data_IF_927983005288
#
_entry.id   IF_927983005288
#
_cell.length_a   1.000
_cell.length_b   1.000
_cell.length_c   1.000
_cell.angle_alpha   90.00
_cell.angle_beta   90.00
_cell.angle_gamma   90.00
#
_symmetry.space_group_name_H-M   'P 1'
#
loop_
_entity.id
_entity.type
_entity.pdbx_description
1 polymer ?
#
# COMPACT_ATOMS: atom_id res chain seq x y z
N UNK A 1 -8.34 15.26 35.63
CA UNK A 1 -8.53 16.55 35.51
C UNK A 1 -9.27 17.05 34.60
N UNK A 2 -10.07 17.97 33.65
CA UNK A 2 -11.06 18.03 32.51
C UNK A 2 -10.30 18.75 31.53
N UNK A 3 -9.63 18.42 30.32
CA UNK A 3 -9.49 19.62 29.48
C UNK A 3 -10.42 20.57 29.27
N UNK A 4 -10.78 21.43 29.58
CA UNK A 4 -11.42 23.01 29.39
C UNK A 4 -10.99 23.35 27.80
N UNK A 5 -11.85 22.92 26.99
CA UNK A 5 -11.83 23.25 25.68
C UNK A 5 -12.44 24.28 24.96
N UNK A 6 -12.23 25.17 24.45
CA UNK A 6 -12.70 26.15 23.70
C UNK A 6 -13.92 25.79 22.62
N UNK A 7 -15.15 26.63 22.40
CA UNK A 7 -15.92 26.11 21.31
C UNK A 7 -15.28 25.80 20.36
N UNK A 8 -14.25 26.81 19.81
CA UNK A 8 -13.03 26.63 18.51
C UNK A 8 -12.80 25.20 18.37
N UNK A 9 -12.48 24.26 19.22
CA UNK A 9 -12.19 22.64 19.19
C UNK A 9 -12.96 21.82 18.03
N UNK A 10 -12.50 21.05 17.18
CA UNK A 10 -13.33 19.94 17.50
C UNK A 10 -12.08 19.06 17.82
N UNK A 11 -12.75 17.76 17.83
CA UNK A 11 -12.01 16.44 18.95
C UNK A 11 -12.27 15.71 17.95
N UNK A 12 -11.56 14.85 17.19
CA UNK A 12 -11.67 13.60 16.91
C UNK A 12 -10.92 12.27 16.89
N UNK A 13 -11.25 11.14 16.65
CA UNK A 13 -10.34 10.15 16.89
C UNK A 13 -9.09 10.63 16.29
N UNK A 14 -7.70 9.94 16.81
CA UNK A 14 -6.37 9.94 15.83
C UNK A 14 -6.56 8.89 14.62
N UNK A 15 -6.13 9.87 14.06
CA UNK A 15 -6.17 9.00 12.71
C UNK A 15 -5.32 7.51 12.37
N UNK A 16 -5.11 6.81 11.77
CA UNK A 16 -4.70 5.80 11.24
C UNK A 16 -4.05 5.45 10.02
N UNK A 17 -2.80 5.68 9.86
CA UNK A 17 -2.83 5.44 8.22
C UNK A 17 -2.60 3.67 8.26
N UNK A 18 -2.41 3.37 7.19
CA UNK A 18 -2.95 1.92 6.84
C UNK A 18 -1.33 1.54 6.08
N UNK A 19 -0.68 2.34 5.36
CA UNK A 19 0.38 2.04 4.55
C UNK A 19 1.53 3.11 5.00
N UNK A 20 2.91 2.67 6.02
CA UNK A 20 3.95 3.64 5.80
C UNK A 20 5.16 2.86 5.67
N UNK A 21 6.19 3.75 5.58
CA UNK A 21 7.48 2.43 5.16
C UNK A 21 8.81 3.50 6.58
N UNK A 22 8.71 2.66 7.34
CA UNK A 22 9.47 3.09 8.53
C UNK A 22 10.91 2.72 8.64
N UNK A 23 10.88 1.65 7.39
CA UNK A 23 12.79 1.55 6.81
C UNK A 23 13.42 0.51 7.41
N UNK A 24 13.01 0.43 8.65
CA UNK A 24 13.85 -0.68 9.83
C UNK A 24 13.45 -1.91 10.55
N UNK A 25 14.25 -2.96 10.11
CA UNK A 25 15.41 -3.06 9.63
C UNK A 25 16.36 -2.60 8.24
N UNK A 26 17.31 -2.34 8.52
CA UNK A 26 18.26 -2.07 7.39
C UNK A 26 18.35 -1.15 6.31
N UNK A 27 17.32 -0.33 6.13
CA UNK A 27 17.12 1.05 5.48
C UNK A 27 17.19 2.24 6.66
N UNK A 28 18.13 2.04 7.87
CA UNK A 28 17.12 3.24 8.48
C UNK A 28 18.19 4.84 8.50
N UNK A 29 18.97 4.66 6.95
CA UNK A 29 19.23 6.00 6.39
C UNK A 29 18.10 6.36 5.66
N UNK A 30 17.38 5.76 5.22
CA UNK A 30 15.74 6.31 4.09
C UNK A 30 14.82 6.54 5.62
N UNK A 31 14.49 6.14 6.49
CA UNK A 31 13.50 6.53 7.53
C UNK A 31 13.61 5.76 8.58
N UNK A 32 13.90 5.67 10.12
CA UNK A 32 13.76 5.11 11.33
C UNK A 32 12.41 5.09 12.14
N UNK A 33 12.06 4.73 12.59
CA UNK A 33 10.72 4.08 13.21
C UNK A 33 10.64 4.93 14.49
N UNK A 34 11.69 5.21 14.90
CA UNK A 34 11.57 6.36 15.90
C UNK A 34 11.25 7.54 15.25
N UNK A 35 11.72 8.09 13.83
CA UNK A 35 11.47 9.34 13.50
C UNK A 35 10.24 9.35 12.50
N UNK A 36 9.97 8.58 12.18
CA UNK A 36 8.47 8.47 11.34
C UNK A 36 7.43 7.84 12.18
N UNK A 37 7.71 7.31 13.50
CA UNK A 37 6.25 7.28 14.50
C UNK A 37 6.41 9.01 15.19
N UNK A 38 6.86 9.77 15.46
CA UNK A 38 7.18 11.17 15.83
C UNK A 38 6.20 12.18 14.19
N UNK A 39 6.81 11.69 13.15
CA UNK A 39 6.43 12.34 12.21
C UNK A 39 5.12 12.33 12.38
N UNK A 40 4.61 10.77 12.06
CA UNK A 40 3.06 10.14 12.22
C UNK A 40 2.41 11.45 13.64
N UNK A 41 2.74 11.08 14.63
CA UNK A 41 2.15 11.77 15.44
C UNK A 41 2.06 12.79 15.84
N UNK A 42 3.29 13.76 14.60
CA UNK A 42 3.25 15.16 14.59
C UNK A 42 1.92 15.76 13.39
N UNK A 43 1.50 14.72 12.71
CA UNK A 43 0.30 14.68 11.66
C UNK A 43 -1.14 14.21 12.19
N UNK A 44 -0.86 13.61 13.70
CA UNK A 44 -2.49 13.79 14.13
C UNK A 44 -2.73 12.39 13.76
N UNK A 45 -2.04 11.38 13.74
CA UNK A 45 -2.12 9.82 13.75
C UNK A 45 -1.34 9.29 14.95
N UNK A 46 -2.38 8.16 15.35
CA UNK A 46 -2.17 7.30 16.50
C UNK A 46 -1.20 5.88 16.58
N UNK A 47 -1.80 5.60 15.06
CA UNK A 47 -2.22 4.09 14.65
C UNK A 47 -1.27 4.29 13.18
N UNK A 48 -0.28 3.32 12.81
CA UNK A 48 0.54 3.01 11.14
C UNK A 48 0.20 1.99 11.05
N UNK A 49 0.41 1.25 10.49
CA UNK A 49 0.64 0.29 9.64
C UNK A 49 2.23 -0.02 8.52
N UNK A 50 3.15 -0.55 9.02
CA UNK A 50 4.51 -0.42 8.38
C UNK A 50 4.46 -2.33 7.46
N UNK A 51 4.79 -1.35 6.35
CA UNK A 51 5.33 -2.41 5.49
C UNK A 51 6.08 -3.57 5.20
N UNK A 52 6.67 -4.73 4.45
CA UNK A 52 7.13 -5.25 5.18
C UNK A 52 8.85 -5.30 4.54
N UNK A 53 9.57 -4.72 3.09
CA UNK A 53 10.14 -4.28 2.74
C UNK A 53 11.23 -3.72 3.11
N UNK A 54 11.79 -4.30 3.86
CA UNK A 54 13.09 -4.33 4.78
C UNK A 54 14.18 -5.29 4.44
N UNK A 55 15.39 -5.06 5.31
CA UNK A 55 16.80 -5.89 5.09
C UNK A 55 16.79 -6.09 6.38
N UNK A 56 16.56 -7.05 6.77
CA UNK A 56 15.91 -8.61 6.13
C UNK A 56 14.16 -8.51 6.19
N UNK A 57 13.54 -8.74 4.96
CA UNK A 57 12.45 -8.60 4.71
C UNK A 57 11.55 -9.22 5.55
N UNK A 58 10.38 -9.02 6.45
CA UNK A 58 9.41 -9.66 7.54
C UNK A 58 9.12 -10.74 6.72
N UNK A 59 9.63 -11.51 6.26
CA UNK A 59 9.12 -12.87 5.69
C UNK A 59 9.42 -14.59 6.62
N UNK A 60 9.47 -14.22 7.73
CA UNK A 60 9.75 -15.55 8.76
C UNK A 60 9.23 -14.51 10.04
N UNK A 61 8.94 -15.38 10.83
CA UNK A 61 8.56 -14.87 12.48
C UNK A 61 10.33 -14.16 13.28
N UNK A 62 11.20 -14.96 12.76
CA UNK A 62 12.31 -14.38 13.12
C UNK A 62 12.85 -12.68 12.60
N UNK A 63 12.36 -12.56 11.41
CA UNK A 63 12.55 -10.90 10.81
C UNK A 63 11.18 -10.28 11.23
N UNK A 64 10.17 -11.03 11.77
CA UNK A 64 9.23 -9.96 11.63
C UNK A 64 9.46 -9.96 13.51
N UNK A 65 9.86 -10.53 13.96
CA UNK A 65 10.15 -10.26 15.43
C UNK A 65 11.62 -8.88 15.39
N UNK A 66 12.60 -9.06 14.47
CA UNK A 66 13.51 -8.28 14.94
C UNK A 66 12.88 -6.90 14.50
N UNK A 67 11.58 -6.90 13.86
CA UNK A 67 10.88 -5.29 13.88
C UNK A 67 10.49 -4.79 14.76
N UNK A 68 9.81 -5.87 15.24
CA UNK A 68 8.49 -5.61 16.33
C UNK A 68 9.74 -5.88 17.16
N UNK A 69 11.08 -6.17 17.89
CA UNK A 69 12.09 -5.26 18.62
C UNK A 69 12.35 -3.97 18.70
N UNK A 70 12.08 -3.12 17.41
CA UNK A 70 13.05 -1.98 17.52
C UNK A 70 11.20 -1.18 17.55
N UNK A 71 10.06 -1.51 17.28
CA UNK A 71 9.03 -0.96 17.50
C UNK A 71 8.42 -0.61 18.60
N UNK A 72 8.65 -1.91 19.69
CA UNK A 72 8.81 -1.90 21.25
C UNK A 72 9.27 -0.99 21.90
N UNK A 73 10.71 -0.34 21.40
CA UNK A 73 11.68 0.03 21.87
C UNK A 73 11.61 2.01 21.66
N UNK A 74 11.26 1.95 20.24
CA UNK A 74 11.44 3.73 19.83
C UNK A 74 10.01 4.13 19.24
N UNK A 75 9.00 3.23 19.00
CA UNK A 75 8.18 3.83 18.77
C UNK A 75 7.08 4.74 19.39
N UNK A 76 6.50 5.84 19.29
CA UNK A 76 5.73 6.89 20.39
C UNK A 76 4.30 6.70 19.92
N UNK A 77 3.59 5.82 19.13
CA UNK A 77 2.70 5.71 18.31
C UNK A 77 2.36 4.01 18.39
N UNK A 78 1.02 3.56 18.43
CA UNK A 78 1.19 2.22 17.94
C UNK A 78 1.82 1.93 16.49
N UNK A 79 2.93 0.83 16.30
CA UNK A 79 3.26 0.62 14.79
C UNK A 79 2.62 -0.80 14.77
N UNK A 80 2.29 -0.92 13.49
CA UNK A 80 1.85 -2.38 13.33
C UNK A 80 2.29 -2.91 11.89
N UNK A 81 3.38 -4.00 12.10
CA UNK A 81 3.98 -4.46 10.67
C UNK A 81 3.10 -5.42 10.23
N UNK A 82 3.33 -5.28 8.47
CA UNK A 82 2.67 -6.58 7.65
C UNK A 82 3.82 -7.38 7.66
N UNK A 83 3.47 -8.49 7.73
CA UNK A 83 4.22 -9.48 7.04
C UNK A 83 4.72 -9.75 5.88
N UNK A 84 5.78 -10.40 5.08
CA UNK A 84 5.46 -10.84 3.80
C UNK A 84 4.85 -11.64 2.99
N UNK A 85 4.20 -11.96 2.07
CA UNK A 85 3.23 -13.10 1.32
C UNK A 85 4.65 -14.12 1.29
N UNK A 86 5.34 -13.68 0.38
CA UNK A 86 6.36 -14.59 0.01
C UNK A 86 7.69 -14.56 0.52
N UNK A 87 8.69 -14.85 0.07
CA UNK A 87 10.25 -15.63 0.92
C UNK A 87 11.09 -14.43 0.24
N UNK A 88 11.51 -13.13 0.75
CA UNK A 88 12.31 -12.19 0.05
C UNK A 88 11.61 -11.08 -0.78
N UNK A 89 10.25 -11.27 -0.75
CA UNK A 89 9.00 -10.92 -1.60
C UNK A 89 9.32 -11.44 -3.10
N UNK A 90 9.97 -12.59 -3.59
CA UNK A 90 10.00 -13.07 -4.70
C UNK A 90 8.88 -13.24 -5.85
N UNK A 91 7.60 -13.87 -4.69
CA UNK A 91 6.54 -14.21 -5.55
C UNK A 91 6.97 -16.05 -6.04
N UNK A 92 7.71 -16.53 -5.50
CA UNK A 92 8.08 -17.88 -6.26
C UNK A 92 7.81 -18.98 -4.75
N UNK A 93 7.97 -18.34 -3.75
CA UNK A 93 7.64 -19.38 -2.91
C UNK A 93 6.93 -18.87 -1.62
N UNK A 94 5.82 -19.43 -0.95
CA UNK A 94 4.87 -18.78 0.11
C UNK A 94 5.55 -18.45 1.01
N UNK A 95 5.98 -17.47 2.41
CA UNK A 95 5.95 -16.90 3.30
C UNK A 95 5.37 -18.10 4.63
N UNK A 96 6.20 -18.59 5.77
CA UNK A 96 5.35 -18.80 6.39
C UNK A 96 4.25 -18.17 7.21
N UNK A 97 3.35 -17.96 6.60
CA UNK A 97 1.98 -17.30 7.21
C UNK A 97 1.36 -17.30 9.03
N UNK A 98 1.17 -18.53 8.82
CA UNK A 98 0.72 -19.19 10.19
C UNK A 98 1.44 -18.92 11.28
N UNK A 99 3.25 -18.91 11.14
CA UNK A 99 4.06 -18.66 12.33
C UNK A 99 3.92 -17.20 12.20
N UNK A 100 3.68 -16.39 10.97
CA UNK A 100 3.89 -15.05 11.81
C UNK A 100 2.57 -13.95 11.92
N UNK A 101 1.46 -14.35 11.74
CA UNK A 101 -0.33 -14.46 11.86
C UNK A 101 -0.49 -13.50 13.19
N UNK A 102 -0.15 -13.96 14.59
CA UNK A 102 -0.06 -13.56 15.70
C UNK A 102 0.88 -12.53 16.00
N UNK A 103 1.75 -11.62 15.13
CA UNK A 103 2.51 -10.93 15.32
C UNK A 103 2.49 -10.02 14.29
N UNK A 104 1.78 -10.18 12.88
CA UNK A 104 1.20 -9.06 11.97
C UNK A 104 -0.26 -8.42 11.85
N UNK A 105 -0.71 -7.78 11.24
CA UNK A 105 -1.58 -6.82 11.19
C UNK A 105 -1.67 -7.61 10.15
N UNK A 106 -1.75 -8.14 8.65
CA UNK A 106 -1.41 -8.67 7.71
C UNK A 106 -0.79 -9.15 6.87
N UNK A 107 -1.09 -9.46 5.82
CA UNK A 107 0.12 -9.80 4.41
C UNK A 107 0.03 -8.73 3.28
N UNK A 108 1.62 -8.19 3.01
CA UNK A 108 1.79 -7.74 1.97
C UNK A 108 3.08 -7.99 1.42
N UNK A 109 3.59 -8.13 -0.01
CA UNK A 109 4.44 -7.96 -0.54
C UNK A 109 4.74 -6.66 -1.28
N UNK A 110 4.66 -5.49 -1.10
CA UNK A 110 4.93 -4.18 -1.26
C UNK A 110 5.63 -3.75 -1.74
N UNK A 111 5.91 -2.71 -2.58
CA UNK A 111 6.90 -2.53 -3.52
C UNK A 111 6.84 -3.89 -4.45
N UNK A 112 6.29 -4.66 -4.72
CA UNK A 112 6.74 -6.50 -5.43
C UNK A 112 5.11 -6.60 -5.87
N UNK A 113 4.79 -6.63 -7.03
CA UNK A 113 3.08 -6.85 -6.99
C UNK A 113 3.34 -8.66 -7.12
N UNK A 114 2.75 -9.69 -6.32
CA UNK A 114 2.36 -10.91 -7.10
C UNK A 114 1.98 -11.26 -8.29
N UNK A 115 3.07 -12.22 -8.98
CA UNK A 115 3.06 -12.24 -10.53
C UNK A 115 2.02 -13.83 -10.68
N UNK A 116 1.76 -14.32 -9.94
CA UNK A 116 1.69 -16.08 -10.66
C UNK A 116 0.07 -16.05 -9.49
N UNK A 117 -0.87 -15.92 -10.88
CA UNK A 117 -2.53 -16.34 -10.05
C UNK A 117 -2.43 -17.28 -8.70
N UNK A 118 -1.98 -18.54 -9.05
CA UNK A 118 -1.65 -19.81 -7.90
C UNK A 118 -0.99 -19.16 -6.92
N UNK A 119 -0.28 -18.45 -6.96
CA UNK A 119 0.48 -17.85 -5.58
C UNK A 119 0.12 -16.98 -4.55
N UNK A 120 -0.53 -16.47 -5.29
CA UNK A 120 -1.83 -15.28 -4.70
C UNK A 120 -3.00 -15.67 -4.45
N UNK A 121 -3.56 -16.71 -5.21
CA UNK A 121 -4.53 -17.56 -4.57
C UNK A 121 -4.41 -18.51 -3.37
N UNK A 122 -3.31 -19.18 -3.48
CA UNK A 122 -2.55 -19.62 -2.07
C UNK A 122 -2.67 -18.98 -1.05
N UNK A 123 -1.99 -17.80 -1.37
CA UNK A 123 -2.02 -16.93 -0.26
C UNK A 123 -3.30 -16.03 0.04
N UNK A 124 -3.86 -16.21 -0.43
CA UNK A 124 -5.70 -15.42 -0.09
C UNK A 124 -6.14 -16.60 0.82
N UNK A 125 -5.96 -17.87 0.26
CA UNK A 125 -6.69 -18.78 1.20
C UNK A 125 -6.32 -19.34 2.77
N UNK A 126 -5.02 -19.03 2.65
CA UNK A 126 -4.13 -19.04 3.52
C UNK A 126 -4.19 -18.28 4.63
N UNK A 127 -4.42 -16.73 4.20
CA UNK A 127 -4.76 -15.78 4.80
C UNK A 127 -5.90 -15.68 5.79
N UNK A 128 -7.15 -16.27 4.65
CA UNK A 128 -8.54 -16.28 5.09
C UNK A 128 -8.96 -17.25 6.16
N UNK A 129 -7.86 -18.16 6.16
CA UNK A 129 -7.81 -19.21 7.13
C UNK A 129 -7.19 -18.49 8.32
N UNK A 130 -6.56 -17.75 8.91
CA UNK A 130 -5.50 -17.31 9.53
C UNK A 130 -6.67 -15.50 10.08
N UNK A 131 -7.85 -15.36 9.74
CA UNK A 131 -8.44 -14.12 9.98
C UNK A 131 -7.85 -12.90 9.40
N UNK A 132 -6.86 -13.29 8.87
CA UNK A 132 -6.23 -11.88 7.76
C UNK A 132 -6.46 -11.74 6.37
N UNK A 133 -6.58 -10.53 5.89
CA UNK A 133 -6.22 -9.86 4.02
C UNK A 133 -4.96 -9.86 3.53
N UNK A 134 -5.13 -9.91 2.46
CA UNK A 134 -4.19 -9.65 1.62
C UNK A 134 -4.47 -7.71 1.07
N UNK A 135 -2.93 -7.46 1.33
CA UNK A 135 -2.59 -5.67 1.19
C UNK A 135 -1.42 -5.50 0.11
N UNK A 136 -1.99 -5.23 -1.21
CA UNK A 136 -1.42 -5.84 -2.33
C UNK A 136 -0.82 -4.20 -3.24
N UNK A 137 0.36 -4.22 -3.14
CA UNK A 137 1.04 -3.44 -4.23
C UNK A 137 0.70 -3.90 -5.51
N UNK A 138 -0.15 -3.05 -6.30
CA UNK A 138 -0.47 -3.81 -7.98
C UNK A 138 -0.14 -3.80 -9.12
N UNK A 139 0.97 -4.22 -9.57
CA UNK A 139 2.27 -3.78 -10.52
C UNK A 139 2.32 -5.22 -11.35
N UNK A 140 1.99 -5.01 -12.60
CA UNK A 140 1.94 -6.22 -13.91
C UNK A 140 3.54 -5.86 -14.35
N UNK A 141 4.53 -6.98 -13.52
CA UNK A 141 5.78 -6.61 -14.37
C UNK A 141 6.41 -6.36 -15.28
N UNK A 142 5.58 -7.75 -16.37
CA UNK A 142 5.98 -6.90 -17.75
C UNK A 142 5.66 -5.96 -18.64
N UNK A 143 4.58 -5.51 -18.20
CA UNK A 143 3.72 -4.13 -18.61
C UNK A 143 4.47 -2.77 -18.01
N UNK A 144 5.89 -2.36 -16.95
CA UNK A 144 6.72 -1.73 -16.38
C UNK A 144 7.49 -1.37 -17.25
N UNK A 145 8.10 -2.41 -18.03
CA UNK A 145 9.09 -2.07 -19.75
C UNK A 145 10.10 -0.63 -18.95
N UNK A 146 10.89 -0.90 -17.51
CA UNK A 146 11.84 0.04 -17.32
C UNK A 146 11.35 1.58 -17.04
N UNK A 147 9.89 1.82 -17.05
CA UNK A 147 9.78 2.71 -17.01
C UNK A 147 9.45 3.49 -15.57
N UNK A 148 9.47 4.53 -14.93
CA UNK A 148 9.77 5.46 -13.94
C UNK A 148 8.94 6.52 -13.71
N UNK A 149 7.96 6.59 -14.55
CA UNK A 149 6.81 8.22 -14.47
C UNK A 149 5.91 7.86 -15.63
N UNK A 150 4.78 8.75 -15.31
CA UNK A 150 3.26 7.85 -16.39
C UNK A 150 3.90 7.71 -17.28
N UNK A 151 3.14 6.85 -18.41
CA UNK A 151 3.39 6.79 -19.89
C UNK A 151 2.15 7.44 -20.71
N UNK A 152 2.80 9.35 -20.22
CA UNK A 152 1.54 10.21 -20.64
C UNK A 152 2.52 10.85 -21.96
N UNK A 153 1.25 12.32 -21.87
CA UNK A 153 2.27 13.58 -22.91
C UNK A 153 3.50 13.44 -22.26
N UNK A 154 4.03 13.73 -21.30
CA UNK A 154 5.34 14.65 -20.44
C UNK A 154 6.33 13.93 -21.13
N UNK A 155 5.76 12.29 -20.48
CA UNK A 155 6.64 11.10 -20.98
C UNK A 155 7.16 11.27 -22.37
N UNK A 156 6.48 11.16 -23.30
CA UNK A 156 6.94 11.43 -25.07
C UNK A 156 7.28 12.59 -25.28
N UNK A 157 7.26 13.60 -24.45
CA UNK A 157 7.74 14.76 -25.18
C UNK A 157 8.85 15.18 -24.49
N UNK A 158 9.37 14.16 -23.33
CA UNK A 158 10.87 14.59 -23.03
C UNK A 158 11.62 13.26 -22.90
N UNK A 159 10.95 12.52 -23.62
CA UNK A 159 11.95 10.83 -24.09
C UNK A 159 11.87 10.44 -22.79
N UNK A 160 11.35 10.02 -22.28
CA UNK A 160 11.28 9.51 -20.58
C UNK A 160 10.73 7.82 -20.92
N UNK A 161 10.73 6.97 -20.12
CA UNK A 161 10.18 5.69 -19.98
C UNK A 161 9.07 5.40 -19.15
N UNK A 162 7.32 5.64 -19.62
CA UNK A 162 6.67 5.84 -19.71
C UNK A 162 6.14 4.05 -18.72
N UNK A 163 5.34 4.23 -17.43
CA UNK A 163 4.49 3.46 -16.41
C UNK A 163 3.01 3.93 -17.24
N UNK A 164 2.40 2.64 -17.96
CA UNK A 164 1.10 2.15 -18.76
C UNK A 164 0.37 2.46 -17.28
N UNK A 165 -0.70 2.84 -17.37
CA UNK A 165 -2.00 2.56 -16.30
C UNK A 165 -2.28 1.13 -16.22
N UNK A 166 -2.36 -0.08 -16.88
CA UNK A 166 -2.69 -1.64 -17.49
C UNK A 166 -1.70 -1.77 -16.59
N UNK A 167 -0.55 -1.51 -16.27
CA UNK A 167 0.27 -2.09 -15.24
C UNK A 167 0.08 -1.80 -13.99
N UNK A 168 -0.39 -1.32 -13.42
CA UNK A 168 -2.04 -1.33 -12.02
C UNK A 168 -2.87 -1.82 -12.15
N UNK A 169 -4.32 -1.31 -13.00
CA UNK A 169 -5.42 -1.83 -12.84
C UNK A 169 -5.77 -3.21 -13.46
N UNK A 170 -4.66 -3.81 -14.40
CA UNK A 170 -4.65 -5.38 -14.73
C UNK A 170 -4.81 -6.52 -13.59
N UNK A 171 -3.82 -5.86 -12.68
CA UNK A 171 -3.61 -6.68 -11.45
C UNK A 171 -4.78 -6.52 -10.26
N UNK A 172 -5.07 -5.50 -10.13
CA UNK A 172 -6.03 -5.22 -9.09
C UNK A 172 -7.32 -5.79 -9.89
N UNK A 173 -7.41 -6.42 -11.03
CA UNK A 173 -8.56 -6.64 -11.80
C UNK A 173 -8.93 -8.35 -11.53
N UNK A 174 -7.55 -8.84 -12.07
CA UNK A 174 -7.17 -10.32 -11.24
C UNK A 174 -6.93 -10.59 -9.94
N UNK A 175 -6.55 -9.88 -8.84
CA UNK A 175 -6.86 -9.74 -7.66
C UNK A 175 -7.70 -10.07 -6.96
N UNK A 176 -9.14 -9.10 -7.38
CA UNK A 176 -10.23 -8.78 -7.24
C UNK A 176 -11.27 -10.15 -7.46
N UNK A 177 -10.80 -10.97 -8.53
CA UNK A 177 -11.35 -12.21 -9.49
C UNK A 177 -11.16 -13.11 -8.24
N UNK A 178 -9.72 -13.05 -7.85
CA UNK A 178 -9.06 -14.71 -7.09
C UNK A 178 -10.15 -14.08 -5.82
N UNK A 179 -10.00 -12.73 -5.13
CA UNK A 179 -10.63 -12.48 -3.90
C UNK A 179 -12.51 -13.27 -3.80
N UNK A 180 -12.68 -12.77 -4.87
CA UNK A 180 -14.54 -13.05 -4.81
C UNK A 180 -14.39 -14.96 -4.67
N UNK A 181 -12.94 -15.67 -5.81
CA UNK A 181 -13.05 -16.72 -5.40
C UNK A 181 -12.93 -17.67 -4.60
N UNK A 182 -11.98 -17.20 -3.22
CA UNK A 182 -11.30 -17.14 -2.16
C UNK A 182 -12.48 -17.10 -1.12
N UNK A 183 -13.07 -16.07 -0.96
CA UNK A 183 -13.70 -15.09 -0.08
C UNK A 183 -12.66 -13.76 0.77
N UNK A 184 -11.49 -14.27 0.41
CA UNK A 184 -10.30 -13.41 1.34
C UNK A 184 -10.91 -11.87 1.16
N UNK A 185 -10.80 -11.35 2.21
CA UNK A 185 -10.66 -9.76 1.93
C UNK A 185 -9.59 -9.52 1.26
N UNK A 186 -9.89 -8.28 0.84
CA UNK A 186 -8.75 -7.69 0.46
C UNK A 186 -8.46 -6.50 0.21
N UNK A 187 -7.26 -5.76 0.35
CA UNK A 187 -7.05 -4.30 0.23
C UNK A 187 -5.86 -3.75 -0.65
N UNK A 188 -6.66 -2.99 -1.77
CA UNK A 188 -5.56 -2.69 -2.80
C UNK A 188 -4.75 -0.88 -2.43
N UNK A 189 -3.45 -1.13 -2.25
CA UNK A 189 -2.99 0.03 -1.85
C UNK A 189 -2.27 1.04 -2.83
N UNK A 190 -2.81 2.39 -2.56
CA UNK A 190 -1.98 3.44 -3.59
C UNK A 190 -2.51 3.37 -5.15
N UNK A 191 -4.14 3.31 -5.31
CA UNK A 191 -4.37 3.68 -6.38
C UNK A 191 -4.06 4.87 -6.78
N UNK A 192 -4.06 4.89 -8.62
CA UNK A 192 -3.58 5.52 -9.09
C UNK A 192 -4.20 6.47 -10.55
N UNK A 193 -5.02 5.14 -11.22
CA UNK A 193 -5.76 4.91 -11.90
C UNK A 193 -7.26 5.11 -12.00
N UNK A 194 -8.43 5.72 -12.79
CA UNK A 194 -9.31 5.74 -12.68
C UNK A 194 -10.03 4.58 -13.10
N UNK A 195 -9.41 3.39 -14.11
CA UNK A 195 -9.99 2.11 -14.32
C UNK A 195 -9.99 1.52 -13.10
N UNK A 196 -8.59 1.54 -11.85
CA UNK A 196 -8.88 0.98 -10.57
C UNK A 196 -9.91 1.45 -9.63
N UNK A 197 -10.33 2.97 -10.12
CA UNK A 197 -11.66 3.21 -9.04
C UNK A 197 -12.73 2.42 -9.66
N UNK A 198 -13.28 2.60 -11.08
CA UNK A 198 -13.78 1.43 -11.58
C UNK A 198 -14.04 0.19 -11.09
N UNK A 199 -13.23 -0.08 -11.31
CA UNK A 199 -13.11 -1.96 -10.84
C UNK A 199 -13.27 -2.61 -9.92
N UNK A 200 -12.64 -1.27 -8.60
CA UNK A 200 -12.89 -1.37 -7.33
C UNK A 200 -14.23 -1.47 -6.94
N UNK A 201 -14.98 -0.11 -7.34
CA UNK A 201 -16.14 0.03 -7.71
C UNK A 201 -17.29 -0.97 -7.80
N UNK A 202 -16.68 -1.38 -8.80
CA UNK A 202 -17.94 -2.59 -9.00
C UNK A 202 -17.66 -3.78 -8.70
N UNK A 203 -17.10 -3.98 -8.03
CA UNK A 203 -16.43 -5.37 -6.76
C UNK A 203 -17.25 -5.18 -5.69
N UNK A 204 -16.98 -4.33 -5.07
CA UNK A 204 -17.72 -3.94 -3.70
C UNK A 204 -19.30 -4.06 -4.14
N UNK A 205 -20.18 -3.44 -5.50
CA UNK A 205 -21.51 -3.40 -5.71
C UNK A 205 -21.52 -4.95 -5.80
N UNK A 206 -20.53 -5.88 -6.22
CA UNK A 206 -20.80 -7.16 -6.56
C UNK A 206 -20.56 -7.92 -5.34
N UNK A 207 -20.61 -7.32 -4.11
CA UNK A 207 -20.21 -8.07 -2.79
C UNK A 207 -19.04 -8.59 -2.18
N UNK A 208 -17.94 -8.08 -3.13
CA UNK A 208 -16.41 -8.57 -2.90
C UNK A 208 -16.09 -7.61 -1.75
N UNK A 209 -15.21 -8.59 -0.69
CA UNK A 209 -15.13 -7.81 0.23
C UNK A 209 -13.41 -7.33 0.05
N UNK A 210 -13.60 -5.50 -0.38
CA UNK A 210 -12.62 -4.78 -0.73
C UNK A 210 -12.33 -3.83 -0.34
N UNK A 211 -11.05 -2.74 -0.22
CA UNK A 211 -11.29 -1.71 0.31
C UNK A 211 -10.01 -1.02 -0.29
N UNK A 212 -9.49 0.26 -0.19
CA UNK A 212 -8.51 1.33 -0.90
C UNK A 212 -7.95 1.90 -0.60
N UNK A 213 -6.82 2.03 -1.39
CA UNK A 213 -6.12 3.78 -0.48
C UNK A 213 -5.69 4.43 -1.42
N UNK A 214 -5.96 5.72 -1.29
CA UNK A 214 -4.68 6.62 -2.75
C UNK A 214 -4.07 7.50 -1.59
N UNK A 215 -3.12 8.25 -2.52
CA UNK A 215 -2.47 9.59 -1.25
C UNK A 215 -2.83 10.94 -1.65
N UNK A 216 -2.54 11.95 -1.08
CA UNK A 216 -3.12 12.80 -0.87
C UNK A 216 -1.92 13.56 -2.55
N UNK A 217 -1.14 13.02 -2.71
CA UNK A 217 -0.62 13.73 -3.75
C UNK A 217 -1.00 13.47 -5.29
N UNK A 218 -1.75 12.25 -5.15
CA UNK A 218 -2.86 11.96 -6.20
C UNK A 218 -3.87 12.47 -6.50
N UNK A 219 -4.18 13.18 -5.12
CA UNK A 219 -5.78 13.98 -5.34
C UNK A 219 -5.14 15.53 -5.77
N UNK A 220 -4.22 15.54 -5.45
CA UNK A 220 -3.77 17.18 -6.08
C UNK A 220 -3.12 17.21 -7.39
N UNK A 221 -2.30 16.75 -7.34
CA UNK A 221 -1.49 16.86 -8.67
C UNK A 221 -1.46 15.61 -9.69
N UNK A 222 -1.21 16.04 -11.08
CA UNK A 222 -1.21 15.57 -12.37
C UNK A 222 -0.25 15.47 -12.95
N UNK A 223 -0.25 14.55 -13.91
CA UNK A 223 1.53 14.30 -14.73
C UNK A 223 2.04 15.71 -16.07
N UNK A 224 1.02 16.33 -15.85
CA UNK A 224 0.77 17.99 -16.29
C UNK A 224 1.43 19.23 -15.35
N UNK A 225 2.09 18.58 -14.27
CA UNK A 225 2.69 18.99 -13.24
C UNK A 225 4.31 18.57 -13.36
N UNK A 226 4.24 17.45 -14.04
CA UNK A 226 6.07 17.21 -13.82
C UNK A 226 6.95 18.10 -14.68
N UNK A 227 8.32 17.87 -13.75
CA UNK A 227 9.47 18.67 -13.96
C UNK A 227 10.85 17.75 -14.39
N UNK A 228 12.00 17.92 -14.54
CA UNK A 228 12.94 17.06 -14.62
C UNK A 228 13.69 17.54 -13.11
N UNK A 229 13.21 16.86 -12.22
CA UNK A 229 13.43 16.87 -11.07
C UNK A 229 12.73 15.06 -10.24
N UNK A 230 14.43 14.85 -9.46
CA UNK A 230 13.72 13.52 -9.24
C UNK A 230 12.40 13.77 -7.95
N UNK A 231 12.32 14.85 -7.24
CA UNK A 231 11.54 14.58 -5.82
C UNK A 231 9.96 14.35 -6.96
N UNK A 232 9.74 14.79 -8.17
CA UNK A 232 8.75 14.26 -8.82
C UNK A 232 8.39 12.82 -9.38
N UNK A 233 9.26 11.55 -9.15
CA UNK A 233 9.21 10.56 -9.42
C UNK A 233 8.77 9.82 -8.06
N UNK A 234 7.90 8.98 -8.03
CA UNK A 234 6.80 8.16 -7.14
C UNK A 234 6.70 7.22 -7.87
N UNK A 235 6.34 5.79 -7.34
CA UNK A 235 5.52 4.73 -7.81
C UNK A 235 3.99 4.52 -6.48
N UNK A 236 3.40 4.39 -7.20
CA UNK A 236 2.65 4.68 -8.37
C UNK A 236 3.12 5.95 -9.11
N UNK A 237 2.76 5.96 -10.98
CA UNK A 237 3.49 7.62 -10.78
C UNK A 237 2.44 8.16 -10.99
N UNK A 238 2.43 9.92 -10.81
CA UNK A 238 1.08 10.84 -10.75
C UNK A 238 0.44 10.63 -12.42
N UNK A 239 -0.27 10.37 -12.43
CA UNK A 239 -1.16 10.14 -13.31
C UNK A 239 -2.00 11.52 -14.53
N UNK A 240 -3.26 10.97 -15.08
CA UNK A 240 -3.54 12.51 -15.45
C UNK A 240 -4.54 12.95 -14.80
N UNK A 241 -4.75 13.87 -15.04
CA UNK A 241 -5.81 14.85 -14.69
C UNK A 241 -7.38 14.08 -14.49
N UNK A 242 -7.77 13.34 -15.96
CA UNK A 242 -9.13 12.26 -15.61
C UNK A 242 -8.67 11.81 -14.30
N UNK A 243 -7.17 10.90 -14.27
CA UNK A 243 -7.36 10.17 -13.02
C UNK A 243 -7.51 10.23 -11.95
N UNK A 244 -6.72 11.77 -11.74
CA UNK A 244 -6.96 12.29 -10.50
C UNK A 244 -8.54 12.62 -9.72
N UNK A 245 -9.61 13.25 -10.90
CA UNK A 245 -10.85 13.20 -11.19
C UNK A 245 -11.09 12.17 -10.75
N UNK A 246 -11.07 11.01 -10.67
CA UNK A 246 -11.51 9.97 -10.98
C UNK A 246 -11.84 8.96 -9.05
N UNK A 247 -9.70 9.23 -8.72
CA UNK A 247 -9.74 9.24 -7.69
C UNK A 247 -10.52 10.31 -6.27
N UNK A 248 -10.54 11.35 -6.64
CA UNK A 248 -11.60 12.24 -6.33
C UNK A 248 -13.32 11.85 -6.05
N UNK A 249 -13.96 11.38 -7.17
CA UNK A 249 -15.12 11.16 -7.33
C UNK A 249 -14.80 9.54 -6.52
N UNK A 250 -14.24 8.93 -6.36
CA UNK A 250 -14.22 7.17 -5.19
C UNK A 250 -14.45 7.77 -4.02
N UNK A 251 -13.58 8.97 -3.28
CA UNK A 251 -13.63 9.18 -2.12
C UNK A 251 -14.87 9.62 -1.91
N UNK A 252 -15.95 10.27 -2.68
CA UNK A 252 -17.02 11.26 -2.23
C UNK A 252 -17.99 9.94 -2.54
N UNK A 253 -17.89 9.02 -3.31
CA UNK A 253 -19.00 8.08 -3.24
C UNK A 253 -18.82 6.86 -2.75
N UNK A 254 -17.45 7.11 -1.84
CA UNK A 254 -17.31 5.96 -0.72
C UNK A 254 -16.40 4.58 -1.73
N UNK A 255 -16.06 4.44 -2.71
CA UNK A 255 -15.27 3.61 -3.30
C UNK A 255 -14.24 3.37 -2.54
#
# INVERSE_FOLDING_TARGET
AGIGLSSTYTILPGFCDVHVHFREPGFSYKETIATGSKAAAHGGYTAVCTMPNLAPVSDSAEHLKMQQDIIDRDACIHVYPYAAITVGQKGEQLADLAGMAGNCISFSDDGHGVQSDDMMREAMITAKALGKIITAHCEVNSLLRGGYIHDGTYAAEHGHRGICSESEWKQIERDLKLADETGCAYHVCHISTKESVSIIRDAKKSGVDVTCETGPHYLLLDDSMLKEDGKWKMNPPLRSASDRDALLEGIVDGT
#
